data_IF_942728277543
#
_entry.id   IF_942728277543
#
_cell.length_a   1.000
_cell.length_b   1.000
_cell.length_c   1.000
_cell.angle_alpha   90.00
_cell.angle_beta   90.00
_cell.angle_gamma   90.00
#
_symmetry.space_group_name_H-M   'P 1'
#
loop_
_entity.id
_entity.type
_entity.pdbx_description
1 polymer ?
#
# COMPACT_ATOMS: atom_id res chain seq x y z
N UNK A 1 -18.72 5.45 9.05
CA UNK A 1 -17.76 4.98 9.00
C UNK A 1 -17.31 4.90 7.85
N UNK A 2 -16.13 5.43 7.18
CA UNK A 2 -15.95 5.47 6.18
C UNK A 2 -15.11 4.28 5.90
N UNK A 3 -15.68 3.64 5.12
CA UNK A 3 -15.23 1.55 4.02
C UNK A 3 -13.45 1.65 4.47
N UNK A 4 -12.87 0.98 4.68
CA UNK A 4 -11.68 0.82 4.75
C UNK A 4 -11.47 0.21 3.53
N UNK A 5 -10.47 0.60 2.31
CA UNK A 5 -10.30 -0.48 1.48
C UNK A 5 -10.17 -1.71 1.34
N UNK A 6 -11.04 -2.84 0.98
CA UNK A 6 -10.23 -4.16 1.26
C UNK A 6 -8.86 -4.39 0.89
N UNK A 7 -8.04 -5.40 1.53
CA UNK A 7 -7.16 -5.61 1.96
C UNK A 7 -6.53 -6.32 0.49
N UNK A 8 -7.55 -7.05 -0.43
CA UNK A 8 -7.21 -7.67 -1.61
C UNK A 8 -7.11 -6.29 -2.69
N UNK A 9 -7.87 -5.40 -2.44
CA UNK A 9 -7.03 -4.34 -3.29
C UNK A 9 -6.24 -3.86 -3.09
N UNK A 10 -6.17 -3.96 -1.92
CA UNK A 10 -4.45 -2.89 -1.29
C UNK A 10 -3.44 -3.93 -2.11
N UNK A 11 -3.43 -5.28 -1.67
CA UNK A 11 -2.50 -6.15 -2.01
C UNK A 11 -2.33 -5.92 -3.62
N UNK A 12 -3.43 -5.75 -4.62
CA UNK A 12 -3.49 -5.94 -5.69
C UNK A 12 -2.47 -4.69 -6.38
N UNK A 13 -3.17 -3.43 -5.88
CA UNK A 13 -2.51 -2.24 -6.14
C UNK A 13 -0.69 -2.54 -5.68
N UNK A 14 -0.14 -2.54 -4.26
CA UNK A 14 1.38 -3.70 -4.45
C UNK A 14 1.68 -4.21 -5.17
N UNK A 15 0.94 -5.48 -5.77
CA UNK A 15 1.22 -5.89 -6.41
C UNK A 15 1.74 -5.21 -8.09
N UNK A 16 0.66 -4.43 -8.08
CA UNK A 16 0.90 -3.98 -9.62
C UNK A 16 2.56 -3.03 -9.69
N UNK A 17 2.65 -2.41 -8.41
CA UNK A 17 4.12 -1.75 -8.08
C UNK A 17 5.40 -2.89 -8.31
N UNK A 18 5.24 -3.55 -7.33
CA UNK A 18 6.04 -4.78 -7.22
C UNK A 18 6.64 -5.14 -8.99
N UNK A 19 5.62 -5.48 -9.75
CA UNK A 19 5.77 -6.02 -11.37
C UNK A 19 6.41 -4.55 -11.96
N UNK A 20 7.13 -3.36 -10.70
CA UNK A 20 7.63 -1.95 -11.66
C UNK A 20 6.79 -1.28 -12.84
N UNK A 21 5.77 -1.33 -11.98
CA UNK A 21 4.45 -0.22 -12.40
C UNK A 21 4.75 1.16 -11.51
N UNK A 22 4.47 2.14 -12.04
CA UNK A 22 4.93 3.30 -11.57
C UNK A 22 3.74 3.62 -10.48
N UNK A 23 3.64 4.20 -9.10
CA UNK A 23 3.59 4.37 -8.23
C UNK A 23 1.97 5.20 -8.69
N UNK A 24 2.52 6.61 -8.98
CA UNK A 24 1.78 7.38 -9.93
C UNK A 24 1.08 6.77 -10.49
N UNK A 25 1.27 6.36 -11.72
CA UNK A 25 0.10 5.83 -12.75
C UNK A 25 -0.93 4.18 -12.32
N UNK A 26 -0.47 3.67 -11.20
CA UNK A 26 -1.08 2.69 -10.48
C UNK A 26 -2.18 3.01 -9.70
N UNK A 27 -1.83 4.61 -8.93
CA UNK A 27 -2.84 5.09 -8.28
C UNK A 27 -3.43 5.69 -8.95
N UNK A 28 -3.48 6.31 -10.06
CA UNK A 28 -4.37 7.24 -11.17
C UNK A 28 -5.32 5.96 -11.72
N UNK A 29 -4.67 5.03 -12.17
CA UNK A 29 -5.22 3.65 -13.09
C UNK A 29 -6.37 2.87 -11.89
N UNK A 30 -6.13 2.99 -10.25
CA UNK A 30 -7.01 2.19 -9.71
C UNK A 30 -7.81 3.43 -8.60
N UNK A 31 -7.69 4.78 -9.35
CA UNK A 31 -9.00 5.75 -8.77
C UNK A 31 -8.25 6.34 -6.95
N UNK A 32 -7.14 5.75 -6.69
CA UNK A 32 -6.95 6.34 -5.54
C UNK A 32 -5.51 7.40 -5.31
N UNK A 33 -5.35 8.08 -4.25
CA UNK A 33 -4.22 9.22 -3.78
C UNK A 33 -3.18 8.26 -3.85
N UNK A 34 -1.88 9.03 -4.50
CA UNK A 34 -0.32 8.57 -4.49
C UNK A 34 0.23 8.18 -3.52
N UNK A 35 -0.38 8.96 -2.46
CA UNK A 35 0.13 8.69 -0.98
C UNK A 35 -0.37 7.82 -0.19
N UNK A 36 -1.69 7.19 -0.63
CA UNK A 36 -2.13 6.01 0.25
C UNK A 36 -1.45 5.03 -0.30
N UNK A 37 -1.24 4.87 -2.02
CA UNK A 37 -0.11 3.86 -2.45
C UNK A 37 1.06 3.43 -1.61
N UNK A 38 1.50 4.88 -1.14
CA UNK A 38 3.32 5.18 -1.06
C UNK A 38 2.99 4.56 0.54
N UNK A 39 1.83 4.76 1.56
CA UNK A 39 2.27 4.02 3.01
C UNK A 39 1.67 2.51 2.61
N UNK A 40 1.08 2.02 1.62
CA UNK A 40 0.93 0.69 1.69
C UNK A 40 2.07 -0.12 1.51
N UNK A 41 2.82 0.51 0.43
CA UNK A 41 3.94 0.16 -0.02
C UNK A 41 5.12 -0.09 1.43
N UNK A 42 4.92 1.28 2.39
CA UNK A 42 6.25 1.11 2.75
C UNK A 42 5.81 0.10 4.10
N UNK A 43 4.50 0.05 4.54
CA UNK A 43 3.72 -0.71 5.56
C UNK A 43 3.83 -2.36 5.26
N UNK A 44 4.11 -2.70 3.52
CA UNK A 44 4.46 -3.68 3.27
C UNK A 44 5.43 -4.58 3.30
N UNK A 45 6.30 -3.56 3.54
CA UNK A 45 8.05 -3.36 3.19
C UNK A 45 8.11 -3.65 4.27
N UNK A 46 7.52 -3.06 5.56
CA UNK A 46 7.37 -3.40 7.10
C UNK A 46 7.52 -4.59 7.15
N UNK A 47 6.08 -5.02 7.18
CA UNK A 47 5.38 -6.74 7.15
C UNK A 47 6.37 -7.82 6.49
N UNK A 48 7.17 -7.16 5.66
CA UNK A 48 8.09 -8.28 4.96
C UNK A 48 9.66 -8.52 5.88
N UNK A 49 9.73 -7.58 7.06
CA UNK A 49 11.31 -7.55 7.20
C UNK A 49 11.99 -6.75 6.63
N UNK A 50 11.45 -5.98 5.27
CA UNK A 50 12.79 -5.09 4.29
C UNK A 50 13.22 -3.97 5.08
N UNK A 51 12.42 -3.35 5.44
CA UNK A 51 12.87 -2.01 6.35
C UNK A 51 12.54 -1.98 8.17
N UNK A 52 13.67 -1.56 8.78
CA UNK A 52 13.71 -1.65 10.28
C UNK A 52 12.43 -0.22 10.52
N UNK A 53 10.94 -0.23 10.60
CA UNK A 53 9.66 0.46 11.00
C UNK A 53 8.54 -0.32 11.81
N UNK A 54 7.98 0.46 12.64
CA UNK A 54 6.99 -0.31 13.62
C UNK A 54 6.08 -0.29 12.54
N UNK A 55 5.81 -1.53 12.65
CA UNK A 55 4.56 -2.66 11.66
C UNK A 55 2.97 -2.04 12.23
N UNK A 56 2.19 -2.26 11.61
CA UNK A 56 0.59 -1.73 11.52
C UNK A 56 -0.06 -2.07 12.88
N UNK A 57 0.88 -3.08 14.06
CA UNK A 57 0.32 -3.30 15.01
C UNK A 57 -0.28 -2.03 16.25
N UNK A 58 0.59 -0.50 15.74
CA UNK A 58 0.14 0.60 16.47
C UNK A 58 -0.58 1.25 16.03
N UNK A 59 -1.94 1.09 16.08
CA UNK A 59 -3.27 2.14 15.90
C UNK A 59 -4.28 1.73 16.40
N UNK A 60 -4.69 0.99 17.60
CA UNK A 60 -5.03 1.19 18.33
C UNK A 60 -6.10 2.40 18.91
#
# INVERSE_FOLDING_TARGET
>A
MPRPYPPEFRARAIALVREGRQVKQTAADLGIHPVTLHSWLRQDDIDQGRRPGRSTQESA
#
